data_IF_528257374392
#
_entry.id   IF_528257374392
#
_cell.length_a   1.000
_cell.length_b   1.000
_cell.length_c   1.000
_cell.angle_alpha   90.00
_cell.angle_beta   90.00
_cell.angle_gamma   90.00
#
_symmetry.space_group_name_H-M   'P 1'
#
loop_
_entity.id
_entity.type
_entity.pdbx_description
1 polymer ?
#
# COMPACT_ATOMS: atom_id res chain seq x y z
N UNK A 1 -4.55 -22.12 -41.95
CA UNK A 1 -5.64 -20.94 -41.47
C UNK A 1 -6.81 -22.54 -41.66
N UNK A 2 -6.95 -22.74 -42.43
CA UNK A 2 -7.90 -24.12 -42.57
C UNK A 2 -8.12 -25.26 -41.27
N UNK A 3 -7.26 -25.34 -41.00
CA UNK A 3 -7.04 -26.48 -39.57
C UNK A 3 -8.00 -25.70 -38.53
N UNK A 4 -7.86 -24.08 -38.25
CA UNK A 4 -8.37 -23.54 -36.92
C UNK A 4 -9.89 -23.41 -37.63
N UNK A 5 -10.39 -23.06 -38.47
CA UNK A 5 -11.90 -23.40 -39.68
C UNK A 5 -12.41 -24.80 -39.12
N UNK A 6 -11.33 -25.56 -39.46
CA UNK A 6 -12.27 -27.18 -39.02
C UNK A 6 -12.49 -27.76 -37.59
N UNK A 7 -11.28 -27.09 -37.10
CA UNK A 7 -11.29 -27.72 -35.25
C UNK A 7 -12.85 -26.49 -34.86
N UNK A 8 -12.85 -25.44 -34.84
CA UNK A 8 -14.20 -24.75 -34.82
C UNK A 8 -15.53 -25.10 -35.28
N UNK A 9 -15.47 -25.50 -36.56
CA UNK A 9 -16.65 -26.64 -37.23
C UNK A 9 -16.88 -27.53 -36.00
N UNK A 10 -15.76 -28.42 -36.03
CA UNK A 10 -16.14 -29.47 -35.15
C UNK A 10 -16.72 -29.24 -33.64
N UNK A 11 -15.78 -27.87 -33.29
CA UNK A 11 -16.74 -27.76 -31.35
C UNK A 11 -18.13 -27.40 -31.99
N UNK A 12 -18.60 -26.27 -32.85
CA UNK A 12 -20.08 -25.74 -32.90
C UNK A 12 -20.27 -27.02 -33.25
N UNK A 13 -20.63 -27.91 -34.11
CA UNK A 13 -21.26 -29.34 -34.21
C UNK A 13 -21.60 -29.68 -32.92
N UNK A 14 -20.56 -30.06 -32.41
CA UNK A 14 -20.59 -31.19 -30.88
C UNK A 14 -21.12 -29.87 -29.59
N UNK A 15 -20.99 -28.76 -30.01
CA UNK A 15 -22.05 -27.77 -28.99
C UNK A 15 -23.49 -27.86 -29.35
N UNK A 16 -23.81 -27.77 -30.72
CA UNK A 16 -24.99 -28.20 -31.26
C UNK A 16 -25.90 -29.20 -30.32
N UNK A 17 -25.13 -30.26 -30.54
CA UNK A 17 -25.52 -31.80 -30.20
C UNK A 17 -25.43 -32.21 -28.75
N UNK A 18 -24.82 -31.63 -27.93
CA UNK A 18 -25.02 -31.34 -26.64
C UNK A 18 -26.21 -30.56 -25.91
N UNK A 19 -27.28 -29.83 -26.29
CA UNK A 19 -28.52 -30.09 -25.96
C UNK A 19 -28.03 -28.35 -24.99
N UNK A 20 -29.16 -27.74 -24.73
CA UNK A 20 -29.28 -26.47 -23.76
C UNK A 20 -29.12 -27.34 -22.33
N UNK A 21 -27.99 -26.49 -21.58
CA UNK A 21 -27.28 -26.41 -20.55
C UNK A 21 -28.49 -26.26 -19.48
N UNK A 22 -29.17 -27.17 -18.70
CA UNK A 22 -30.52 -26.91 -17.77
C UNK A 22 -29.07 -26.18 -16.70
N UNK A 23 -29.14 -25.51 -16.65
CA UNK A 23 -28.31 -24.85 -15.23
C UNK A 23 -29.59 -24.24 -14.35
N UNK A 24 -29.45 -24.31 -12.69
CA UNK A 24 -30.02 -24.35 -12.24
C UNK A 24 -30.07 -22.59 -11.84
N UNK A 25 -31.53 -21.76 -11.27
CA UNK A 25 -31.20 -20.65 -11.20
C UNK A 25 -30.56 -19.98 -10.68
N UNK A 26 -29.56 -20.80 -9.27
CA UNK A 26 -28.94 -19.95 -8.46
C UNK A 26 -27.60 -20.26 -9.63
N UNK A 27 -27.07 -20.95 -10.15
CA UNK A 27 -26.30 -20.92 -11.09
C UNK A 27 -26.02 -19.68 -11.90
N UNK A 28 -27.31 -19.75 -12.63
CA UNK A 28 -27.91 -18.57 -13.26
C UNK A 28 -27.18 -17.17 -13.09
N UNK A 29 -27.94 -17.22 -11.42
CA UNK A 29 -27.40 -15.92 -10.82
C UNK A 29 -26.22 -15.99 -9.79
N UNK A 30 -25.69 -16.78 -9.48
CA UNK A 30 -24.15 -16.69 -9.84
C UNK A 30 -22.84 -16.51 -10.43
N UNK A 31 -23.71 -16.80 -12.04
CA UNK A 31 -23.41 -16.55 -13.31
C UNK A 31 -23.44 -14.72 -13.58
N UNK A 32 -24.62 -14.27 -12.85
CA UNK A 32 -24.83 -13.05 -13.00
C UNK A 32 -24.41 -11.98 -12.34
N UNK A 33 -24.30 -12.44 -10.79
CA UNK A 33 -23.59 -11.70 -9.55
C UNK A 33 -22.03 -11.48 -10.42
N UNK A 34 -21.39 -13.01 -11.09
CA UNK A 34 -20.26 -12.47 -11.32
C UNK A 34 -20.28 -11.62 -12.05
N UNK A 35 -20.82 -11.45 -13.53
CA UNK A 35 -20.92 -10.45 -14.67
C UNK A 35 -21.45 -9.02 -14.02
N UNK A 36 -22.44 -9.01 -12.84
CA UNK A 36 -22.55 -7.57 -12.09
C UNK A 36 -21.34 -7.25 -11.43
N UNK A 37 -20.24 -7.85 -10.76
CA UNK A 37 -19.41 -7.69 -10.15
C UNK A 37 -18.16 -7.31 -11.23
N UNK A 38 -18.28 -7.96 -12.67
CA UNK A 38 -17.29 -7.68 -13.61
C UNK A 38 -17.57 -6.40 -14.91
N UNK A 39 -18.57 -6.05 -14.53
CA UNK A 39 -19.45 -4.92 -15.10
C UNK A 39 -18.43 -3.39 -14.44
N UNK A 40 -18.29 -3.45 -13.33
CA UNK A 40 -17.63 -2.32 -12.10
C UNK A 40 -16.64 -1.67 -12.56
N UNK A 41 -15.72 -2.02 -14.07
CA UNK A 41 -14.67 -0.91 -14.05
C UNK A 41 -13.20 -1.86 -14.08
N UNK A 42 -13.27 -2.78 -12.87
CA UNK A 42 -12.30 -3.23 -12.56
C UNK A 42 -11.50 -4.24 -13.48
N UNK A 43 -10.78 -3.59 -14.36
CA UNK A 43 -10.36 -4.77 -15.08
C UNK A 43 -9.20 -5.86 -13.69
N UNK A 44 -10.12 -7.08 -13.68
CA UNK A 44 -9.36 -8.58 -12.86
C UNK A 44 -8.17 -8.91 -13.69
N UNK A 45 -6.83 -8.85 -13.48
CA UNK A 45 -5.93 -9.63 -14.05
C UNK A 45 -5.92 -10.44 -13.04
N UNK A 46 -5.79 -11.64 -12.83
CA UNK A 46 -4.73 -12.93 -12.53
C UNK A 46 -3.77 -13.46 -12.90
N UNK A 47 -2.75 -13.16 -11.68
CA UNK A 47 -1.78 -13.35 -11.68
C UNK A 47 -1.46 -14.64 -11.23
N UNK A 48 -2.01 -15.67 -11.00
CA UNK A 48 -2.07 -17.34 -10.71
C UNK A 48 -1.13 -18.23 -11.96
N UNK A 49 -0.11 -18.25 -11.72
CA UNK A 49 0.63 -19.30 -12.45
C UNK A 49 1.59 -18.42 -13.28
N UNK A 50 1.76 -16.89 -12.76
CA UNK A 50 2.58 -15.82 -13.85
C UNK A 50 3.98 -15.60 -12.97
N UNK A 51 5.07 -15.69 -13.71
CA UNK A 51 6.02 -15.94 -13.19
C UNK A 51 6.89 -14.08 -13.33
N UNK A 52 7.71 -13.66 -12.50
CA UNK A 52 7.98 -12.28 -12.42
C UNK A 52 9.29 -12.40 -12.04
N UNK A 53 10.22 -12.56 -13.16
CA UNK A 53 11.62 -12.33 -13.28
C UNK A 53 12.23 -10.75 -12.50
N UNK A 54 12.70 -10.62 -11.46
CA UNK A 54 12.76 -9.57 -11.12
C UNK A 54 14.61 -9.49 -11.06
N UNK A 55 15.23 -10.51 -10.61
CA UNK A 55 16.33 -10.09 -10.54
C UNK A 55 16.97 -10.14 -11.82
N UNK A 56 18.33 -9.58 -11.85
CA UNK A 56 19.19 -8.93 -13.02
C UNK A 56 19.75 -10.33 -13.43
N UNK A 57 20.00 -10.31 -15.18
CA UNK A 57 20.70 -11.59 -15.24
C UNK A 57 22.16 -11.72 -15.36
N UNK A 58 22.81 -12.71 -15.12
CA UNK A 58 24.37 -13.03 -15.49
C UNK A 58 24.89 -12.12 -16.34
N UNK A 59 26.33 -11.51 -16.19
CA UNK A 59 27.01 -10.91 -17.31
C UNK A 59 27.61 -11.87 -18.47
N UNK A 60 28.03 -11.13 -19.76
CA UNK A 60 29.02 -11.85 -20.64
C UNK A 60 30.23 -11.92 -20.71
N UNK A 61 31.40 -12.76 -20.78
CA UNK A 61 32.76 -12.31 -21.12
C UNK A 61 33.23 -11.08 -20.68
N UNK A 62 34.11 -10.96 -20.11
CA UNK A 62 34.03 -9.49 -19.50
C UNK A 62 33.05 -8.58 -19.40
N UNK A 63 32.12 -8.24 -19.10
CA UNK A 63 30.76 -7.22 -19.28
C UNK A 63 30.52 -7.64 -17.51
N UNK A 64 29.74 -6.39 -17.20
CA UNK A 64 28.78 -6.62 -15.49
C UNK A 64 27.59 -7.26 -16.18
N UNK A 65 27.84 -7.65 -14.78
CA UNK A 65 25.81 -8.20 -14.70
C UNK A 65 24.73 -7.20 -15.30
N UNK A 66 23.68 -7.63 -15.03
CA UNK A 66 22.21 -6.67 -15.45
C UNK A 66 21.82 -6.04 -13.88
N UNK A 67 21.58 -5.21 -13.92
CA UNK A 67 20.85 -4.39 -12.61
C UNK A 67 19.54 -5.18 -12.41
N UNK A 68 19.21 -5.82 -11.08
CA UNK A 68 18.04 -5.81 -10.67
C UNK A 68 16.70 -4.83 -10.61
N UNK A 69 15.39 -5.20 -10.76
CA UNK A 69 14.24 -4.50 -10.99
C UNK A 69 13.55 -4.61 -9.39
N UNK A 70 12.73 -3.70 -9.19
CA UNK A 70 11.62 -3.95 -8.07
C UNK A 70 10.36 -4.13 -8.42
N UNK A 71 9.77 -5.11 -7.97
CA UNK A 71 8.30 -5.27 -7.71
C UNK A 71 7.44 -4.32 -7.00
N UNK A 72 6.55 -3.91 -7.77
CA UNK A 72 5.62 -3.49 -6.69
C UNK A 72 4.11 -3.64 -6.59
N UNK A 73 3.75 -4.08 -5.46
CA UNK A 73 2.42 -4.49 -5.49
C UNK A 73 1.29 -3.61 -4.49
N UNK A 74 0.45 -3.01 -4.91
CA UNK A 74 -0.23 -1.88 -4.30
C UNK A 74 -1.63 -2.82 -3.92
N UNK A 75 -1.70 -1.66 -2.69
CA UNK A 75 -3.06 -2.09 -2.44
C UNK A 75 -3.60 -3.06 -1.03
N UNK A 76 -2.37 -4.36 -1.27
CA UNK A 76 -2.33 -5.57 -0.15
C UNK A 76 -1.04 -5.53 0.90
N UNK A 77 -1.14 -5.80 2.03
CA UNK A 77 0.31 -6.22 2.78
C UNK A 77 0.45 -6.76 2.58
N UNK A 78 0.53 -8.31 1.86
CA UNK A 78 1.17 -9.74 1.51
C UNK A 78 0.37 -10.15 0.74
N UNK A 79 1.40 -11.37 -0.44
CA UNK A 79 0.54 -12.02 -1.05
C UNK A 79 -0.70 -13.26 -0.20
N UNK A 80 -1.86 -13.11 -0.82
CA UNK A 80 -2.56 -14.27 -0.42
C UNK A 80 -2.13 -15.68 -0.29
N UNK A 81 -2.19 -16.39 0.54
CA UNK A 81 -1.51 -17.56 0.35
C UNK A 81 -1.93 -18.33 -0.82
N UNK A 82 -3.04 -18.76 -1.27
CA UNK A 82 -3.55 -19.43 -2.32
C UNK A 82 -2.50 -18.74 -3.89
N UNK A 83 -2.53 -16.97 -3.79
CA UNK A 83 -1.66 -16.91 -4.65
C UNK A 83 -0.32 -17.29 -4.95
N UNK A 84 0.33 -16.65 -3.55
CA UNK A 84 2.03 -17.06 -3.16
C UNK A 84 2.00 -18.65 -3.54
N UNK A 85 1.62 -19.75 -3.42
CA UNK A 85 1.68 -21.04 -3.46
C UNK A 85 2.24 -21.21 -5.28
N UNK A 86 1.35 -20.36 -6.30
CA UNK A 86 1.12 -20.52 -7.40
C UNK A 86 2.00 -19.28 -8.01
N UNK A 87 2.23 -18.26 -7.36
CA UNK A 87 3.25 -17.52 -8.40
C UNK A 87 4.42 -17.42 -8.20
N UNK A 88 5.24 -17.35 -8.86
CA UNK A 88 6.71 -17.51 -9.37
C UNK A 88 7.08 -16.24 -9.30
N UNK A 89 7.82 -15.52 -7.63
CA UNK A 89 8.63 -14.35 -7.90
C UNK A 89 10.31 -14.68 -7.73
N UNK A 90 11.06 -14.44 -9.01
CA UNK A 90 12.54 -14.83 -9.00
C UNK A 90 12.86 -13.35 -8.70
N UNK A 91 13.10 -12.93 -7.64
CA UNK A 91 13.76 -11.92 -7.09
C UNK A 91 15.79 -12.16 -7.22
N UNK A 92 16.23 -13.36 -7.25
CA UNK A 92 17.43 -13.94 -7.38
C UNK A 92 18.48 -13.36 -8.72
N UNK A 93 19.57 -12.65 -8.83
CA UNK A 93 20.52 -12.07 -9.54
C UNK A 93 20.93 -13.11 -10.15
N UNK A 94 20.88 -13.01 -11.30
CA UNK A 94 21.62 -14.71 -12.06
C UNK A 94 23.20 -14.40 -12.10
N UNK A 95 23.44 -15.86 -11.74
CA UNK A 95 24.92 -16.44 -11.86
C UNK A 95 25.74 -15.78 -12.85
N UNK A 96 26.80 -15.05 -12.92
CA UNK A 96 27.91 -14.17 -13.76
C UNK A 96 28.54 -15.86 -14.44
N UNK A 97 27.93 -16.22 -15.56
CA UNK A 97 27.92 -17.26 -16.52
C UNK A 97 28.97 -17.53 -17.22
N UNK A 98 30.32 -16.25 -16.93
CA UNK A 98 31.47 -16.13 -18.28
C UNK A 98 32.46 -16.27 -17.72
N UNK A 99 34.18 -16.05 -17.59
CA UNK A 99 34.95 -16.17 -17.13
C UNK A 99 35.35 -14.46 -17.34
N UNK A 100 35.30 -13.42 -15.94
CA UNK A 100 35.50 -12.52 -15.92
C UNK A 100 33.81 -11.70 -16.15
N UNK A 101 33.02 -12.35 -16.21
CA UNK A 101 31.74 -11.85 -16.09
C UNK A 101 31.06 -11.96 -14.66
N UNK A 102 30.32 -10.42 -14.33
CA UNK A 102 30.17 -10.07 -13.35
C UNK A 102 28.40 -10.30 -12.73
N UNK A 103 28.11 -10.64 -11.80
CA UNK A 103 27.07 -11.37 -11.23
C UNK A 103 25.48 -10.49 -11.02
N UNK A 104 24.40 -10.53 -11.56
CA UNK A 104 23.49 -9.89 -11.95
C UNK A 104 22.63 -9.42 -10.45
N UNK A 105 22.20 -8.18 -10.16
CA UNK A 105 21.83 -7.84 -8.98
C UNK A 105 20.22 -8.66 -8.96
N UNK A 106 20.22 -8.46 -7.62
CA UNK A 106 18.95 -9.18 -7.02
C UNK A 106 17.84 -8.28 -7.01
N UNK A 107 16.89 -8.43 -7.65
CA UNK A 107 15.45 -7.62 -7.15
C UNK A 107 14.66 -7.55 -5.43
N UNK A 108 13.93 -6.78 -5.83
CA UNK A 108 13.10 -6.38 -4.30
C UNK A 108 11.64 -6.32 -4.92
N UNK A 109 10.90 -7.34 -3.67
CA UNK A 109 9.34 -7.00 -4.07
C UNK A 109 8.91 -5.67 -2.78
N UNK A 110 7.84 -5.35 -2.98
CA UNK A 110 7.69 -3.95 -2.08
C UNK A 110 6.31 -3.95 -2.56
N UNK A 111 5.69 -3.94 -1.43
CA UNK A 111 4.09 -3.52 -1.28
C UNK A 111 3.93 -1.99 -0.90
N UNK A 112 3.40 -1.77 -1.20
CA UNK A 112 3.02 0.00 -1.34
C UNK A 112 1.26 -0.37 -0.88
N UNK A 113 0.94 0.98 -0.08
CA UNK A 113 -0.48 1.00 0.04
C UNK A 113 -1.38 1.74 -0.90
N UNK A 114 -2.63 1.70 -1.44
CA UNK A 114 -3.58 2.43 -2.20
C UNK A 114 -4.23 3.50 -1.13
N UNK A 115 -4.62 4.23 -1.73
CA UNK A 115 -5.23 5.64 -1.49
C UNK A 115 -6.15 4.84 -0.74
N UNK A 116 -6.83 5.86 0.30
CA UNK A 116 -8.06 5.50 0.91
C UNK A 116 -9.16 6.14 -0.12
N UNK A 117 -10.23 4.87 0.19
CA UNK A 117 -11.48 5.63 -0.43
C UNK A 117 -13.16 6.08 0.64
N UNK A 118 -13.82 6.39 0.22
CA UNK A 118 -14.78 7.06 0.82
C UNK A 118 -15.88 5.54 1.32
N UNK A 119 -15.53 4.28 0.44
CA UNK A 119 -16.03 3.02 1.39
C UNK A 119 -15.13 2.87 2.65
N UNK A 120 -14.07 2.85 2.65
CA UNK A 120 -13.31 2.78 3.48
C UNK A 120 -13.51 3.04 4.90
N UNK A 121 -13.92 4.90 4.63
CA UNK A 121 -14.26 5.56 5.70
C UNK A 121 -15.66 5.16 6.54
N UNK A 122 -16.51 5.19 5.63
CA UNK A 122 -17.86 4.23 5.69
C UNK A 122 -17.58 2.59 6.26
N UNK A 123 -16.80 1.89 6.03
CA UNK A 123 -16.72 0.82 6.36
C UNK A 123 -15.81 1.25 8.25
N UNK A 124 -15.67 2.00 8.41
CA UNK A 124 -15.42 2.83 9.85
C UNK A 124 -13.83 2.96 10.28
N UNK A 125 -13.21 3.24 8.41
CA UNK A 125 -12.09 3.80 8.78
C UNK A 125 -11.88 5.27 9.49
N UNK A 126 -10.91 5.32 10.62
CA UNK A 126 -10.47 6.81 11.07
C UNK A 126 -8.99 6.90 11.86
N UNK A 127 -8.79 7.93 12.08
CA UNK A 127 -7.40 8.12 12.92
C UNK A 127 -7.66 8.60 14.13
N UNK A 128 -8.20 8.19 15.39
CA UNK A 128 -9.11 9.17 16.51
C UNK A 128 -7.83 9.64 17.51
N UNK A 129 -6.65 8.91 17.32
CA UNK A 129 -5.07 9.43 17.70
C UNK A 129 -4.17 10.11 16.77
N UNK A 130 -3.77 11.31 16.96
CA UNK A 130 -3.13 11.86 16.27
C UNK A 130 -2.09 13.11 16.75
N UNK A 131 -0.98 13.22 16.94
CA UNK A 131 -0.18 14.39 18.42
C UNK A 131 1.09 14.06 17.65
N UNK A 132 1.92 15.20 17.82
CA UNK A 132 3.38 14.88 18.17
C UNK A 132 3.39 14.67 19.22
N UNK A 133 4.85 14.44 19.24
CA UNK A 133 5.86 14.23 21.05
C UNK A 133 7.10 14.20 20.76
N UNK A 134 7.71 14.45 22.08
CA UNK A 134 9.58 14.42 22.14
C UNK A 134 9.65 13.30 21.55
N UNK A 135 9.22 12.05 21.57
CA UNK A 135 9.85 10.85 21.40
C UNK A 135 8.37 9.91 21.44
N UNK A 136 8.18 9.13 20.74
CA UNK A 136 7.13 7.79 20.30
C UNK A 136 8.23 6.62 20.01
N UNK A 137 7.63 5.50 20.59
CA UNK A 137 8.40 4.11 20.10
C UNK A 137 6.54 3.35 20.25
N UNK A 138 6.79 2.42 19.35
CA UNK A 138 5.60 1.63 19.29
C UNK A 138 6.36 -0.11 19.21
N UNK A 139 5.80 -0.65 20.28
CA UNK A 139 5.86 -1.78 20.80
C UNK A 139 4.70 -3.06 21.01
N UNK A 140 4.54 -3.72 21.09
CA UNK A 140 3.40 -4.51 21.19
C UNK A 140 1.90 -4.34 21.44
N UNK A 141 1.79 -3.75 20.73
CA UNK A 141 -0.01 -3.27 20.01
C UNK A 141 0.17 -2.18 20.55
N UNK A 142 1.32 -1.03 21.47
CA UNK A 142 1.43 0.17 22.29
C UNK A 142 2.36 0.96 21.69
N UNK A 143 1.49 2.36 22.22
CA UNK A 143 2.20 3.53 21.56
C UNK A 143 2.81 3.99 23.09
N UNK A 144 4.51 3.86 23.45
CA UNK A 144 5.14 4.30 24.33
C UNK A 144 5.21 6.03 23.83
N UNK A 145 5.27 6.61 24.91
CA UNK A 145 5.44 8.60 24.61
C UNK A 145 5.79 9.12 25.56
N UNK A 146 6.52 10.00 25.16
CA UNK A 146 7.08 11.10 26.09
C UNK A 146 6.95 12.54 25.44
N UNK A 147 6.43 13.40 26.35
CA UNK A 147 6.03 14.49 26.14
C UNK A 147 5.11 14.95 25.08
N UNK A 148 4.29 14.42 24.66
CA UNK A 148 3.14 14.22 23.66
C UNK A 148 2.24 15.20 24.22
N UNK A 149 1.26 15.75 23.25
CA UNK A 149 0.06 16.58 23.06
C UNK A 149 0.49 18.29 23.06
N UNK A 150 1.70 18.69 22.39
CA UNK A 150 1.83 20.09 22.22
C UNK A 150 0.68 20.75 21.94
N UNK A 151 0.69 21.64 22.71
CA UNK A 151 -0.34 22.94 22.34
C UNK A 151 0.94 24.15 21.90
N UNK A 152 1.96 24.04 22.02
CA UNK A 152 3.11 24.79 21.53
C UNK A 152 4.86 24.35 21.66
N UNK A 153 5.29 24.57 20.38
CA UNK A 153 6.90 24.31 20.14
C UNK A 153 7.41 25.29 20.04
N UNK A 154 8.37 25.57 21.03
CA UNK A 154 9.51 26.51 21.15
C UNK A 154 10.49 26.52 20.47
N UNK A 155 11.08 27.36 19.47
CA UNK A 155 12.40 27.40 18.39
C UNK A 155 12.82 28.80 19.14
N UNK A 156 14.20 28.13 19.37
CA UNK A 156 15.65 29.45 19.76
C UNK A 156 15.36 31.07 18.93
N UNK A 157 15.09 30.53 17.43
CA UNK A 157 15.41 31.52 16.20
C UNK A 157 14.11 30.86 14.82
N UNK A 158 14.09 31.99 14.11
CA UNK A 158 13.30 31.21 12.63
C UNK A 158 14.45 31.75 11.28
N UNK A 159 14.36 30.80 10.18
CA UNK A 159 13.95 29.56 10.48
C UNK A 159 14.63 28.62 11.04
N UNK A 160 14.10 27.76 11.58
CA UNK A 160 14.78 26.29 12.52
C UNK A 160 14.47 25.38 11.74
N UNK A 161 15.12 24.25 11.68
CA UNK A 161 14.64 22.80 11.19
C UNK A 161 15.52 21.56 12.55
N UNK A 162 13.94 21.03 12.45
CA UNK A 162 14.15 19.72 13.90
C UNK A 162 13.26 18.44 13.65
N UNK A 163 13.66 17.42 14.59
CA UNK A 163 12.86 16.31 13.98
C UNK A 163 11.82 16.11 14.71
N UNK A 164 10.06 16.18 14.59
CA UNK A 164 9.20 15.66 15.42
C UNK A 164 8.95 14.02 15.09
N UNK A 165 8.19 13.44 16.20
CA UNK A 165 7.73 12.01 16.37
C UNK A 165 6.19 12.88 15.91
N UNK A 166 5.67 12.05 15.99
CA UNK A 166 4.08 11.92 16.07
C UNK A 166 3.53 10.43 16.03
N UNK A 167 2.81 10.25 17.12
CA UNK A 167 2.20 9.10 17.42
C UNK A 167 0.72 9.16 16.55
N UNK A 168 -0.34 7.70 15.82
CA UNK A 168 -1.35 7.64 15.41
C UNK A 168 -1.44 6.61 15.86
N UNK A 169 -3.14 6.40 15.86
CA UNK A 169 -3.97 4.91 15.61
C UNK A 169 -4.58 5.24 15.04
N UNK A 170 -4.76 4.28 14.30
CA UNK A 170 -5.75 3.65 13.30
C UNK A 170 -6.86 2.57 13.35
N UNK A 171 -7.96 3.18 13.57
CA UNK A 171 -8.72 2.05 13.63
C UNK A 171 -9.45 2.29 12.25
N UNK A 172 -9.53 0.72 12.14
CA UNK A 172 -10.05 0.16 10.50
C UNK A 172 -11.81 -0.36 10.36
N UNK A 173 -12.14 -0.41 11.33
CA UNK A 173 -13.82 -0.78 11.53
C UNK A 173 -13.69 -2.16 10.86
N UNK A 174 -14.54 -2.18 10.03
CA UNK A 174 -14.88 -3.60 9.18
C UNK A 174 -14.11 -3.53 7.63
N UNK A 175 -13.01 -2.78 7.37
CA UNK A 175 -11.92 -2.76 6.36
C UNK A 175 -11.56 -4.00 5.81
N UNK A 176 -11.37 -4.35 4.97
CA UNK A 176 -10.68 -5.77 4.12
C UNK A 176 -9.52 -5.99 5.53
N UNK A 177 -9.14 -7.02 6.03
CA UNK A 177 -7.72 -7.67 6.43
C UNK A 177 -6.63 -7.58 5.42
N UNK A 178 -5.37 -7.64 5.31
CA UNK A 178 -4.54 -7.59 4.38
C UNK A 178 -4.61 -6.95 3.46
N UNK A 179 -5.56 -5.75 3.14
CA UNK A 179 -5.78 -4.45 2.58
C UNK A 179 -4.22 -3.64 3.20
N UNK A 180 -3.58 -2.92 2.14
CA UNK A 180 -2.52 -1.27 2.82
C UNK A 180 -3.19 -0.38 2.46
N UNK A 181 -2.96 0.49 3.52
CA UNK A 181 -3.64 1.72 3.19
C UNK A 181 -2.25 2.91 3.40
N UNK A 182 -2.63 3.54 2.69
CA UNK A 182 -1.23 5.25 2.57
C UNK A 182 -2.09 6.02 3.29
N UNK A 183 -0.90 6.83 3.60
CA UNK A 183 -1.33 7.87 4.39
C UNK A 183 0.09 9.18 4.46
N UNK A 184 -0.53 10.49 4.03
CA UNK A 184 0.13 11.21 4.08
C UNK A 184 0.16 11.99 5.14
N UNK A 185 1.73 12.37 5.99
CA UNK A 185 1.60 12.96 7.08
C UNK A 185 2.41 14.60 6.20
N UNK A 186 1.85 15.38 6.89
CA UNK A 186 2.16 16.86 6.30
C UNK A 186 1.95 17.95 7.20
N UNK A 187 2.76 18.95 7.12
CA UNK A 187 2.35 20.31 8.15
C UNK A 187 1.69 21.54 7.33
N UNK A 188 0.70 21.96 7.96
CA UNK A 188 0.31 23.46 7.17
C UNK A 188 0.62 24.69 8.05
N UNK A 189 1.83 25.29 7.53
CA UNK A 189 1.91 26.49 7.85
C UNK A 189 0.95 27.54 8.25
N UNK A 190 0.90 28.79 8.53
CA UNK A 190 0.14 29.85 9.04
C UNK A 190 -0.39 30.58 7.75
N UNK A 191 0.41 30.44 6.79
CA UNK A 191 0.07 31.12 5.35
C UNK A 191 -0.44 29.90 4.66
N UNK A 192 -0.73 28.37 5.01
CA UNK A 192 -1.85 27.53 4.55
C UNK A 192 -0.85 26.96 3.60
N UNK A 193 0.37 27.24 3.29
CA UNK A 193 1.30 26.51 2.90
C UNK A 193 1.63 25.17 3.17
N UNK A 194 0.77 23.87 2.20
CA UNK A 194 1.14 22.49 2.86
C UNK A 194 2.70 22.08 2.19
N UNK A 195 3.15 21.60 3.64
CA UNK A 195 4.59 21.17 2.93
C UNK A 195 4.48 19.26 3.64
N UNK A 196 4.81 18.29 2.57
CA UNK A 196 4.73 16.87 2.81
C UNK A 196 5.74 16.72 3.95
N UNK A 197 5.86 15.77 4.86
CA UNK A 197 7.05 15.39 6.17
C UNK A 197 7.08 14.05 5.48
N UNK A 198 6.22 13.07 6.01
CA UNK A 198 6.16 11.49 5.20
C UNK A 198 5.28 10.80 4.75
N UNK A 199 5.48 9.97 4.25
CA UNK A 199 4.19 8.81 3.76
C UNK A 199 4.35 7.39 4.90
N UNK A 200 3.41 6.85 5.14
CA UNK A 200 3.15 5.47 6.29
C UNK A 200 2.22 4.59 5.04
N UNK A 201 2.46 3.08 5.10
CA UNK A 201 1.71 2.69 4.64
C UNK A 201 1.58 1.76 5.46
N UNK A 202 0.37 1.28 5.48
CA UNK A 202 0.17 0.76 7.04
C UNK A 202 -0.84 -0.56 6.51
N UNK A 203 -0.69 -2.05 6.90
CA UNK A 203 -1.60 -2.96 6.54
C UNK A 203 -2.98 -2.72 7.58
N UNK A 204 -3.53 -3.43 7.05
CA UNK A 204 -4.90 -3.73 7.82
C UNK A 204 -5.16 -4.95 8.66
N UNK A 205 -4.70 -5.22 9.81
CA UNK A 205 -4.21 -6.86 10.54
C UNK A 205 -5.65 -7.41 10.43
N UNK A 206 -5.76 -9.17 10.58
CA UNK A 206 -6.70 -9.46 11.00
C UNK A 206 -7.37 -9.53 12.38
N UNK A 207 -8.63 -9.50 12.21
CA UNK A 207 -9.27 -8.72 13.80
C UNK A 207 -9.23 -10.11 14.44
N UNK A 208 -8.20 -9.79 15.94
CA UNK A 208 -8.58 -10.68 17.24
C UNK A 208 -9.31 -10.66 18.12
N UNK A 209 -10.65 -9.47 17.86
CA UNK A 209 -11.30 -9.10 19.00
C UNK A 209 -12.09 -8.03 18.27
N UNK A 210 -13.08 -7.20 19.10
CA UNK A 210 -14.22 -6.57 18.64
C UNK A 210 -13.45 -4.84 18.40
N UNK A 211 -12.02 -4.61 18.24
CA UNK A 211 -11.64 -3.23 17.72
C UNK A 211 -10.51 -4.02 17.24
N UNK A 212 -10.79 -3.51 15.66
CA UNK A 212 -9.25 -3.33 14.67
C UNK A 212 -8.63 -2.17 14.63
N UNK A 213 -7.24 -2.33 15.14
CA UNK A 213 -6.60 -0.89 15.28
C UNK A 213 -5.38 -1.19 15.40
N UNK A 214 -4.31 -0.35 14.60
CA UNK A 214 -3.24 -0.43 14.85
C UNK A 214 -2.62 1.16 15.24
N UNK A 215 -1.21 0.66 16.05
CA UNK A 215 -0.68 2.06 16.69
C UNK A 215 0.99 1.88 15.69
N UNK A 216 1.08 3.36 15.62
CA UNK A 216 2.14 3.67 14.21
C UNK A 216 2.90 5.22 14.75
N UNK A 217 4.26 5.46 13.91
CA UNK A 217 4.84 6.49 14.16
C UNK A 217 5.40 6.65 13.46
N UNK A 218 5.08 8.20 13.11
CA UNK A 218 6.02 9.45 11.99
C UNK A 218 7.28 9.51 12.77
N UNK A 219 8.16 9.44 12.39
CA UNK A 219 9.40 10.69 12.28
C UNK A 219 9.78 11.34 11.28
N UNK A 220 9.65 12.30 11.20
CA UNK A 220 9.97 13.55 9.90
C UNK A 220 10.96 14.46 10.14
N UNK A 221 11.41 14.92 9.22
CA UNK A 221 12.07 16.22 9.73
C UNK A 221 10.84 17.97 9.17
N UNK A 222 11.10 18.42 9.78
CA UNK A 222 10.10 20.16 9.78
C UNK A 222 11.53 20.93 9.40
N UNK A 223 10.94 22.10 9.06
CA UNK A 223 11.30 23.45 8.90
C UNK A 223 10.08 24.48 9.20
N UNK A 224 10.61 25.05 10.29
CA UNK A 224 9.36 26.02 11.06
C UNK A 224 9.96 27.83 10.26
N UNK A 225 9.20 28.07 9.18
CA UNK A 225 9.73 29.56 8.88
C UNK A 225 8.70 31.04 9.33
N UNK A 226 7.96 30.61 9.62
CA UNK A 226 6.92 31.97 10.58
C UNK A 226 6.98 31.36 12.17
N UNK A 227 6.42 32.51 12.91
CA UNK A 227 5.70 31.52 13.92
C UNK A 227 4.05 31.82 13.80
N UNK A 228 3.22 31.27 15.19
CA UNK A 228 1.85 31.09 14.78
C UNK A 228 1.59 29.62 14.71
N UNK A 229 0.15 29.59 14.95
CA UNK A 229 -0.39 28.26 14.83
C UNK A 229 -0.03 27.17 13.08
N UNK A 230 0.19 26.44 13.42
CA UNK A 230 0.31 25.20 12.79
C UNK A 230 -0.40 23.90 12.57
N UNK A 231 -0.41 22.89 11.63
CA UNK A 231 -1.13 22.06 11.57
C UNK A 231 -0.51 21.17 11.33
N UNK A 232 -0.74 20.04 11.79
CA UNK A 232 0.04 18.36 11.31
C UNK A 232 -1.26 17.51 11.08
N UNK A 233 -1.16 17.56 9.57
CA UNK A 233 -2.48 16.62 8.84
C UNK A 233 -2.09 15.55 8.20
N UNK A 234 -2.99 14.37 8.41
CA UNK A 234 -2.90 13.31 8.09
C UNK A 234 -3.99 12.74 6.86
N UNK A 235 -3.41 12.91 5.84
CA UNK A 235 -4.55 12.59 4.77
C UNK A 235 -4.26 10.67 3.91
N UNK A 236 -5.07 10.97 2.85
CA UNK A 236 -4.96 10.23 1.96
C UNK A 236 -5.68 10.35 0.72
N UNK A 237 -4.59 10.59 -0.48
CA UNK A 237 -5.11 11.21 -1.79
C UNK A 237 -6.16 13.03 -0.90
N UNK A 238 -6.96 13.15 -1.52
CA UNK A 238 -7.67 14.49 -1.05
C UNK A 238 -8.73 14.19 0.28
N UNK A 239 -8.72 12.78 0.98
CA UNK A 239 -9.29 12.68 1.92
C UNK A 239 -8.56 13.21 3.41
N UNK A 240 -9.16 13.84 4.12
CA UNK A 240 -8.08 13.75 5.38
C UNK A 240 -8.83 13.34 6.37
N UNK A 241 -7.91 13.15 7.35
CA UNK A 241 -8.36 11.84 8.23
C UNK A 241 -8.15 12.18 9.34
N UNK A 242 -7.28 12.90 9.71
CA UNK A 242 -7.21 13.67 11.67
C UNK A 242 -6.27 15.06 11.07
N UNK A 243 -6.27 15.93 11.96
CA UNK A 243 -5.53 17.03 12.46
C UNK A 243 -5.44 17.56 13.68
N UNK A 244 -4.56 18.12 13.77
CA UNK A 244 -3.55 18.38 14.98
C UNK A 244 -3.05 19.65 15.17
N UNK A 245 -3.07 21.26 15.88
CA UNK A 245 -3.00 22.18 15.58
C UNK A 245 -1.83 22.27 17.31
N UNK A 246 -1.09 23.27 16.23
CA UNK A 246 -0.14 23.60 17.68
C UNK A 246 0.93 24.98 17.03
N UNK A 247 1.08 25.90 18.39
CA UNK A 247 1.53 26.98 18.36
C UNK A 247 2.95 27.02 18.31
N UNK A 248 3.76 27.72 17.32
CA UNK A 248 5.01 27.53 16.77
C UNK A 248 5.92 28.92 17.70
N UNK A 249 6.43 29.14 18.80
CA UNK A 249 6.51 30.19 19.19
C UNK A 249 8.21 30.44 19.46
N UNK A 250 8.67 31.59 18.89
CA UNK A 250 10.19 32.15 19.17
C UNK A 250 9.90 32.27 20.71
N UNK A 251 11.62 31.75 21.10
CA UNK A 251 11.66 31.62 22.89
C UNK A 251 12.16 33.01 23.25
#
# INVERSE_FOLDING_TARGET
>A
MEALVEIKRRHEEAGAAAGAIDAPSQVITALQWTVAVYEAGATHMDFRNAVFKVGGDGGYPLGGGGEGGVLTIVGIGSLPDDIAAEMTIDLAGGPGSYPGGGGGGGGVLKFEGRTVETDDIAAGLKIPVFFPANSVAVADGLVHLLGGGWEYYRVPELPFATIIDAALVVEFGTTQPNSMLSFDVSVLDPGENRRHLSRIDVEVPEPTGPLNRVCRSVRASIKFEAPGVHELVVTSGEIRLSVYSFEVRIQ
#
